data_IF_383914042210
#
_entry.id   IF_383914042210
#
_cell.length_a   1.000
_cell.length_b   1.000
_cell.length_c   1.000
_cell.angle_alpha   90.00
_cell.angle_beta   90.00
_cell.angle_gamma   90.00
#
_symmetry.space_group_name_H-M   'P 1'
#
loop_
_entity.id
_entity.type
_entity.pdbx_description
1 polymer ?
#
# COMPACT_ATOMS: atom_id res chain seq x y z
N UNK A 1 28.41 19.43 2.30
CA UNK A 1 27.05 18.64 1.80
C UNK A 1 26.54 18.47 3.09
N UNK A 2 25.34 18.85 2.99
CA UNK A 2 24.32 18.34 4.04
C UNK A 2 23.95 16.96 3.49
N UNK A 3 23.92 16.01 3.72
CA UNK A 3 23.63 14.72 3.60
C UNK A 3 22.62 14.26 5.27
N UNK A 4 21.46 14.85 4.61
CA UNK A 4 20.26 14.66 5.70
C UNK A 4 19.76 13.07 4.86
N UNK A 5 19.92 11.92 5.69
CA UNK A 5 19.14 10.97 5.37
C UNK A 5 17.68 11.30 5.54
N UNK A 6 17.20 12.45 6.27
CA UNK A 6 15.67 13.08 5.86
C UNK A 6 15.79 12.96 4.21
N UNK A 7 16.23 13.31 3.89
CA UNK A 7 16.06 13.58 2.30
C UNK A 7 15.39 12.83 1.65
N UNK A 8 15.85 11.58 1.95
CA UNK A 8 15.97 10.06 1.10
C UNK A 8 14.30 9.66 2.07
N UNK A 9 13.87 9.45 2.73
CA UNK A 9 13.02 9.00 3.56
C UNK A 9 11.57 10.11 3.20
N UNK A 10 11.54 11.50 2.79
CA UNK A 10 11.13 12.72 2.59
C UNK A 10 10.42 12.26 0.60
N UNK A 11 11.33 12.02 0.42
CA UNK A 11 11.48 11.80 -1.26
C UNK A 11 10.45 10.56 -1.72
N UNK A 12 11.02 9.51 -0.65
CA UNK A 12 10.27 7.83 -0.65
C UNK A 12 8.60 8.02 -0.38
N UNK A 13 8.28 9.19 0.65
CA UNK A 13 6.85 9.50 1.26
C UNK A 13 6.22 10.22 0.56
N UNK A 14 6.90 11.27 -0.76
CA UNK A 14 6.46 11.81 -1.90
C UNK A 14 5.50 11.10 -2.83
N UNK A 15 7.03 10.28 -3.37
CA UNK A 15 6.83 8.98 -4.46
C UNK A 15 5.40 8.09 -3.95
N UNK A 16 5.33 7.69 -2.83
CA UNK A 16 4.54 6.56 -2.31
C UNK A 16 2.88 7.58 -2.70
N UNK A 17 2.91 9.12 -2.15
CA UNK A 17 1.86 9.69 -2.14
C UNK A 17 1.30 10.00 -4.11
N UNK A 18 2.22 9.91 -5.13
CA UNK A 18 2.17 10.16 -6.09
C UNK A 18 1.58 9.07 -7.04
N UNK A 19 1.24 8.14 -6.14
CA UNK A 19 0.88 6.30 -6.59
C UNK A 19 -0.52 6.72 -7.93
N UNK A 20 -1.40 7.59 -7.22
CA UNK A 20 -2.68 7.80 -8.08
C UNK A 20 -2.75 8.60 -9.49
N UNK A 21 -1.41 9.56 -9.25
CA UNK A 21 -0.88 10.66 -10.44
C UNK A 21 0.10 8.73 -11.62
N UNK A 22 0.37 7.96 -11.10
CA UNK A 22 1.17 7.04 -11.77
C UNK A 22 0.30 6.70 -12.36
N UNK A 23 -0.57 5.92 -11.91
CA UNK A 23 -1.76 5.02 -12.31
C UNK A 23 -2.89 6.09 -13.35
N UNK A 24 -2.62 7.23 -12.57
CA UNK A 24 -4.02 8.46 -13.45
C UNK A 24 -5.34 7.63 -13.15
N UNK A 25 -4.90 7.40 -11.64
CA UNK A 25 -6.43 7.39 -10.93
C UNK A 25 -7.19 8.96 -10.27
N UNK A 26 -8.20 9.26 -10.83
CA UNK A 26 -9.12 10.19 -10.11
C UNK A 26 -9.86 9.44 -9.47
N UNK A 27 -9.39 9.42 -7.88
CA UNK A 27 -10.98 9.22 -6.22
C UNK A 27 -10.34 10.03 -5.43
N UNK A 28 -11.68 10.87 -5.67
CA UNK A 28 -11.28 11.90 -4.41
C UNK A 28 -11.56 11.46 -3.22
N UNK A 29 -10.21 12.15 -2.14
CA UNK A 29 -9.87 11.58 -0.80
C UNK A 29 -9.92 10.25 -0.96
N UNK A 30 -9.01 9.71 -1.64
CA UNK A 30 -9.00 8.13 -1.64
C UNK A 30 -7.51 7.87 -2.52
N UNK A 31 -7.25 6.47 -2.20
CA UNK A 31 -6.40 6.02 -3.28
C UNK A 31 -6.81 4.66 -3.90
N UNK A 32 -6.50 4.80 -5.48
CA UNK A 32 -6.54 3.33 -5.89
C UNK A 32 -6.88 2.14 -4.82
N UNK A 33 -5.51 1.20 -4.56
CA UNK A 33 -5.34 0.49 -3.07
C UNK A 33 -5.88 0.45 -2.16
N UNK A 34 -6.60 2.01 -1.50
CA UNK A 34 -7.39 1.77 -0.35
C UNK A 34 -8.62 1.10 -0.41
N UNK A 35 -9.02 2.50 -1.96
CA UNK A 35 -10.62 2.06 -2.59
C UNK A 35 -11.15 0.43 -2.95
N UNK A 36 -9.56 -0.09 -3.64
CA UNK A 36 -9.81 -1.98 -3.58
C UNK A 36 -10.21 -2.74 -2.20
N UNK A 37 -8.86 -2.75 -1.56
CA UNK A 37 -8.99 -2.95 -0.49
C UNK A 37 -10.31 -2.75 0.64
N UNK A 38 -10.53 -1.55 1.42
CA UNK A 38 -11.88 -1.37 1.29
C UNK A 38 -13.14 -1.29 1.35
N UNK A 39 -13.49 -1.50 0.11
CA UNK A 39 -14.33 -0.55 -0.67
C UNK A 39 -15.76 -1.54 0.07
N UNK A 40 -16.62 -0.62 0.38
CA UNK A 40 -17.97 -0.23 0.98
C UNK A 40 -19.07 -1.46 0.09
N UNK A 41 -18.42 -1.59 -1.26
CA UNK A 41 -19.36 -2.12 -2.23
C UNK A 41 -18.78 -3.29 -2.54
N UNK A 42 -18.18 -4.53 -2.19
CA UNK A 42 -17.18 -5.28 -3.00
C UNK A 42 -18.07 -6.03 -4.01
N UNK A 43 -19.19 -6.06 -4.24
CA UNK A 43 -19.67 -6.81 -5.00
C UNK A 43 -20.06 -6.23 -6.47
N UNK A 44 -19.65 -4.62 -6.39
CA UNK A 44 -19.40 -3.69 -7.78
C UNK A 44 -18.31 -3.61 -8.20
N UNK A 45 -17.26 -3.61 -7.15
CA UNK A 45 -16.10 -3.24 -7.64
C UNK A 45 -15.51 -3.67 -8.88
N UNK A 46 -15.49 -4.99 -9.52
CA UNK A 46 -15.09 -5.73 -10.72
C UNK A 46 -15.31 -4.59 -11.66
N UNK A 47 -16.55 -4.42 -11.80
CA UNK A 47 -17.11 -3.55 -12.55
C UNK A 47 -16.71 -2.13 -12.91
N UNK A 48 -17.33 -1.55 -11.89
CA UNK A 48 -15.79 -0.27 -11.25
C UNK A 48 -14.39 0.02 -11.76
N UNK A 49 -13.99 -1.18 -11.68
CA UNK A 49 -12.25 -1.20 -12.05
C UNK A 49 -12.19 -1.05 -13.23
N UNK A 50 -12.65 -2.25 -13.68
CA UNK A 50 -13.17 -2.47 -15.46
C UNK A 50 -13.02 -1.65 -16.39
N UNK A 51 -14.46 -0.83 -15.70
CA UNK A 51 -14.77 0.68 -16.47
C UNK A 51 -13.81 1.74 -16.24
N UNK A 52 -13.58 1.98 -15.08
CA UNK A 52 -12.63 3.47 -14.90
C UNK A 52 -11.22 2.92 -14.74
N UNK A 53 -10.87 2.18 -14.92
CA UNK A 53 -8.84 2.03 -14.95
C UNK A 53 -8.64 1.33 -15.72
N UNK A 54 -7.37 1.59 -16.08
CA UNK A 54 -6.58 0.97 -17.11
C UNK A 54 -5.58 -0.39 -16.25
N UNK A 55 -5.65 -1.76 -16.62
CA UNK A 55 -5.10 -2.29 -16.19
C UNK A 55 -3.61 -2.51 -16.78
N UNK A 56 -2.76 -2.01 -17.52
CA UNK A 56 -1.41 -1.34 -17.86
C UNK A 56 -1.28 -0.55 -16.51
N UNK A 57 -1.94 0.97 -16.31
CA UNK A 57 -1.64 1.96 -15.54
C UNK A 57 -1.54 0.74 -14.04
N UNK A 58 -2.65 -0.05 -13.83
CA UNK A 58 -2.19 -0.83 -13.14
C UNK A 58 -0.74 -1.59 -12.42
N UNK A 59 -0.53 -2.35 -13.37
CA UNK A 59 0.49 -3.25 -13.44
C UNK A 59 2.09 -2.00 -13.57
N UNK A 60 1.65 -0.75 -13.86
CA UNK A 60 3.00 0.22 -13.94
C UNK A 60 2.83 1.10 -12.40
N UNK A 61 1.26 0.83 -11.78
CA UNK A 61 1.57 1.57 -10.52
C UNK A 61 2.47 0.48 -9.16
N UNK A 62 2.45 -0.83 -9.95
CA UNK A 62 2.93 -1.80 -8.89
C UNK A 62 4.72 -1.40 -8.92
N UNK A 63 4.76 -2.01 -10.18
CA UNK A 63 6.21 -1.47 -10.75
C UNK A 63 6.99 -0.13 -9.95
N UNK A 64 6.39 0.71 -10.30
CA UNK A 64 6.61 2.06 -9.55
C UNK A 64 6.85 1.47 -8.10
N UNK A 65 6.04 1.04 -7.29
CA UNK A 65 6.10 0.99 -5.51
C UNK A 65 7.36 -0.20 -5.72
N UNK A 66 7.33 -0.86 -6.72
CA UNK A 66 8.76 -2.10 -6.04
C UNK A 66 9.98 -1.10 -6.37
N UNK A 67 9.87 -0.40 -7.00
CA UNK A 67 10.70 0.50 -7.81
C UNK A 67 11.06 1.02 -6.35
N UNK A 68 10.23 1.43 -5.80
CA UNK A 68 10.68 2.25 -4.70
C UNK A 68 10.81 1.88 -3.21
N UNK A 69 10.57 0.40 -2.99
CA UNK A 69 11.02 -0.53 -2.24
C UNK A 69 12.06 -0.46 -2.17
N UNK A 70 12.60 -1.01 -3.94
CA UNK A 70 13.69 -1.38 -3.77
C UNK A 70 15.16 -0.15 -3.88
N UNK A 71 14.49 0.92 -3.84
CA UNK A 71 15.52 2.33 -3.33
C UNK A 71 15.31 2.94 -2.35
N UNK A 72 14.41 2.12 -1.20
CA UNK A 72 14.51 2.49 0.68
C UNK A 72 15.87 2.09 1.27
N UNK A 73 16.35 3.01 2.18
CA UNK A 73 17.43 2.66 3.06
C UNK A 73 17.46 1.25 3.54
N UNK A 74 18.04 0.35 3.30
CA UNK A 74 18.13 -1.15 4.27
C UNK A 74 17.84 -0.59 5.92
N UNK A 75 18.28 0.26 6.42
CA UNK A 75 18.26 0.70 7.81
C UNK A 75 18.18 2.35 7.75
N UNK A 76 17.81 2.99 9.00
CA UNK A 76 18.07 4.53 9.54
C UNK A 76 18.84 4.52 10.83
N UNK A 77 19.66 5.52 10.90
CA UNK A 77 20.82 5.89 11.96
C UNK A 77 19.80 6.57 13.66
N UNK A 78 18.60 6.53 13.14
CA UNK A 78 17.84 7.33 14.60
C UNK A 78 16.36 6.23 14.67
N UNK A 79 15.88 6.20 15.55
CA UNK A 79 14.89 4.90 15.94
C UNK A 79 13.45 5.67 15.26
N UNK A 80 13.46 6.98 15.52
CA UNK A 80 12.83 7.98 14.90
C UNK A 80 12.48 7.81 13.09
N UNK A 81 13.60 7.57 12.86
CA UNK A 81 13.55 7.33 10.90
C UNK A 81 13.86 5.91 10.84
N UNK A 82 14.02 5.11 11.50
CA UNK A 82 13.39 3.67 11.61
C UNK A 82 12.06 3.41 11.64
N UNK A 83 11.57 4.18 12.37
CA UNK A 83 9.80 3.97 12.83
C UNK A 83 9.54 4.87 11.29
N UNK A 84 9.82 5.29 11.11
CA UNK A 84 9.30 5.92 10.10
C UNK A 84 9.56 5.56 8.26
N UNK A 85 10.71 4.81 7.97
CA UNK A 85 11.25 3.43 7.30
C UNK A 85 10.12 2.47 7.23
N UNK A 86 10.15 1.74 8.35
CA UNK A 86 9.13 0.92 8.45
C UNK A 86 7.61 1.46 8.33
N UNK A 87 7.33 2.34 8.47
CA UNK A 87 5.60 2.96 7.82
C UNK A 87 5.73 3.29 6.20
N UNK A 88 7.27 3.60 5.48
CA UNK A 88 6.81 3.67 4.63
C UNK A 88 6.95 2.09 4.14
N UNK A 89 7.56 1.45 4.61
CA UNK A 89 7.50 0.11 3.72
C UNK A 89 5.98 -0.66 3.75
N UNK A 90 5.81 -0.69 5.07
CA UNK A 90 4.12 -0.77 4.96
C UNK A 90 3.11 -0.64 4.12
N UNK A 91 3.20 1.02 4.21
CA UNK A 91 2.53 1.44 2.75
C UNK A 91 2.43 0.89 1.29
N UNK A 92 3.67 1.17 1.26
CA UNK A 92 4.28 0.23 -0.23
C UNK A 92 3.53 -0.77 -0.31
N UNK A 93 3.85 -2.07 0.90
CA UNK A 93 3.29 -3.48 0.69
C UNK A 93 1.99 -3.36 0.51
N UNK A 94 1.24 -2.28 1.58
CA UNK A 94 -0.32 -2.47 1.38
C UNK A 94 -0.94 -1.78 0.13
N UNK A 95 -0.20 -1.17 -0.92
CA UNK A 95 -0.43 -0.55 -1.48
C UNK A 95 -0.37 -1.25 -2.71
N UNK A 96 0.88 -2.10 -2.96
CA UNK A 96 0.95 -3.35 -3.90
C UNK A 96 0.20 -4.81 -3.67
N UNK A 97 -0.47 -4.55 -2.57
CA UNK A 97 -0.94 -5.66 -2.25
C UNK A 97 -2.42 -4.63 -3.01
N UNK A 98 -2.93 -3.62 -2.42
CA UNK A 98 -3.81 -2.98 -3.20
C UNK A 98 -4.09 -3.41 -4.90
N UNK A 99 -3.10 -2.53 -5.21
CA UNK A 99 -3.31 -2.91 -6.70
C UNK A 99 -2.93 -4.31 -7.24
N UNK A 100 -2.44 -5.38 -6.77
CA UNK A 100 -2.26 -6.75 -7.13
C UNK A 100 -4.07 -7.53 -7.21
N UNK A 101 -4.59 -7.10 -5.92
CA UNK A 101 -6.12 -7.26 -6.15
C UNK A 101 -6.87 -6.50 -7.17
N UNK A 102 -6.99 -4.95 -7.16
CA UNK A 102 -6.86 -4.86 -8.48
C UNK A 102 -7.34 -5.29 -9.79
N UNK A 103 -5.96 -5.72 -9.92
CA UNK A 103 -5.71 -6.48 -11.31
C UNK A 103 -6.21 -8.00 -11.61
N UNK A 104 -6.65 -8.41 -9.97
CA UNK A 104 -7.13 -9.33 -10.28
C UNK A 104 -8.46 -9.74 -10.73
N UNK A 105 -9.36 -8.68 -9.82
CA UNK A 105 -10.92 -8.56 -10.27
C UNK A 105 -10.63 -7.67 -11.73
N UNK A 106 -9.55 -7.17 -12.33
CA UNK A 106 -9.47 -6.42 -13.45
C UNK A 106 -9.60 -7.78 -14.70
N UNK A 107 -8.45 -8.14 -14.53
CA UNK A 107 -7.84 -9.08 -15.40
C UNK A 107 -7.47 -10.19 -14.55
N UNK A 108 -7.76 -11.91 -15.48
CA UNK A 108 -7.65 -12.76 -14.21
C UNK A 108 -5.72 -12.83 -14.74
N UNK A 109 -5.33 -12.75 -13.17
CA UNK A 109 -3.92 -12.75 -12.76
C UNK A 109 -4.04 -12.96 -11.31
N UNK A 110 -2.74 -13.97 -11.22
CA UNK A 110 -2.52 -15.03 -10.10
C UNK A 110 -1.44 -14.04 -9.28
N UNK A 111 -0.99 -12.95 -9.57
CA UNK A 111 0.32 -12.19 -9.13
C UNK A 111 -0.45 -11.99 -7.49
N UNK A 112 0.62 -12.61 -6.82
CA UNK A 112 0.08 -12.19 -5.20
C UNK A 112 1.65 -12.01 -4.24
N UNK A 113 2.14 -11.22 -4.92
CA UNK A 113 3.77 -10.85 -4.19
C UNK A 113 4.33 -10.50 -3.13
N UNK A 114 2.68 -10.64 -1.71
CA UNK A 114 2.75 -9.68 -0.74
C UNK A 114 2.51 -10.82 0.79
N UNK A 115 3.12 -10.97 1.16
CA UNK A 115 2.80 -12.30 2.19
C UNK A 115 2.09 -11.38 3.12
N UNK A 116 1.05 -11.87 3.30
CA UNK A 116 -0.07 -11.10 3.96
C UNK A 116 -0.07 -11.09 5.39
N UNK A 117 0.22 -12.78 6.05
CA UNK A 117 0.09 -13.05 7.49
C UNK A 117 2.02 -11.58 8.01
N UNK A 118 2.90 -11.44 6.97
CA UNK A 118 3.81 -10.85 7.03
C UNK A 118 3.22 -9.61 7.71
N UNK A 119 2.22 -8.98 6.62
CA UNK A 119 1.75 -7.96 5.86
C UNK A 119 0.89 -7.30 7.65
N UNK A 120 0.16 -7.88 7.96
CA UNK A 120 -0.40 -8.19 8.90
C UNK A 120 0.34 -8.03 10.11
N UNK A 121 1.21 -8.79 10.54
CA UNK A 121 1.72 -8.67 11.65
C UNK A 121 2.45 -7.52 11.76
N UNK A 122 3.16 -6.96 10.69
CA UNK A 122 3.02 -5.65 10.57
C UNK A 122 2.98 -4.50 10.80
N UNK A 123 1.86 -4.42 10.54
CA UNK A 123 0.51 -3.31 10.90
C UNK A 123 0.50 -3.70 11.91
N UNK A 124 0.25 -4.66 12.64
CA UNK A 124 -0.15 -4.57 14.16
C UNK A 124 1.05 -4.21 15.07
N UNK A 125 2.51 -4.48 14.72
CA UNK A 125 3.18 -4.16 15.09
C UNK A 125 3.90 -2.36 15.04
N UNK A 126 3.35 -1.98 13.73
CA UNK A 126 3.35 -1.01 13.35
C UNK A 126 2.10 0.42 14.04
N UNK A 127 1.05 -0.71 14.71
CA UNK A 127 -0.28 0.16 14.95
C UNK A 127 0.37 0.69 17.02
N UNK A 128 1.26 -0.40 17.44
CA UNK A 128 1.30 -0.81 18.71
C UNK A 128 2.52 0.69 19.38
N UNK A 129 3.16 0.72 18.38
CA UNK A 129 4.77 1.53 18.27
C UNK A 129 4.37 3.54 18.38
N UNK A 130 3.04 3.32 18.08
CA UNK A 130 2.17 4.72 17.21
C UNK A 130 0.83 5.13 18.80
N UNK A 131 0.12 4.07 18.68
CA UNK A 131 -1.32 4.09 19.19
C UNK A 131 -1.87 3.59 20.04
N UNK A 132 -2.56 3.41 21.14
CA UNK A 132 -2.93 2.56 22.19
C UNK A 132 -3.82 1.18 21.54
N UNK A 133 -3.93 0.07 22.12
CA UNK A 133 -4.31 -0.58 21.57
C UNK A 133 -5.98 -0.63 21.17
N UNK A 134 -6.74 0.22 21.29
CA UNK A 134 -8.15 0.98 21.38
C UNK A 134 -7.94 0.87 19.50
N UNK A 135 -9.40 -0.12 18.55
CA UNK A 135 -9.63 0.14 17.56
C UNK A 135 -8.55 -1.28 16.80
N UNK A 136 -7.68 -1.69 17.48
CA UNK A 136 -6.36 -2.61 16.89
C UNK A 136 -7.48 -3.78 16.04
N UNK A 137 -8.02 -4.56 17.14
CA UNK A 137 -9.10 -5.89 16.90
C UNK A 137 -9.96 -6.05 15.55
N UNK A 138 -10.25 -4.38 15.47
CA UNK A 138 -11.63 -4.03 14.55
C UNK A 138 -10.39 -3.77 13.04
N UNK A 139 -9.45 -3.01 13.29
CA UNK A 139 -8.91 -2.69 12.03
C UNK A 139 -8.09 -3.93 11.44
N UNK A 140 -7.22 -5.04 12.46
CA UNK A 140 -6.82 -6.30 12.03
C UNK A 140 -7.99 -6.82 11.35
N UNK A 141 -8.87 -7.36 11.48
CA UNK A 141 -10.04 -8.28 10.96
C UNK A 141 -10.99 -7.37 9.60
N UNK A 142 -10.60 -6.25 9.86
CA UNK A 142 -11.02 -5.70 8.38
C UNK A 142 -9.95 -5.90 7.72
N UNK A 143 -8.41 -5.63 7.47
CA UNK A 143 -7.29 -5.79 6.91
C UNK A 143 -7.48 -7.23 6.64
N UNK A 144 -7.26 -8.09 7.30
CA UNK A 144 -7.43 -9.85 7.19
C UNK A 144 -8.57 -10.26 6.30
N UNK A 145 -9.72 -9.68 6.17
CA UNK A 145 -10.74 -9.85 5.41
C UNK A 145 -10.67 -9.02 3.99
N UNK A 146 -9.80 -7.84 4.16
CA UNK A 146 -9.84 -7.23 2.05
C UNK A 146 -8.29 -7.89 1.92
N UNK A 147 -7.50 -8.39 2.53
CA UNK A 147 -6.56 -9.64 1.95
C UNK A 147 -6.74 -11.09 1.52
N UNK A 148 -7.99 -11.52 2.23
CA UNK A 148 -8.38 -12.54 2.64
C UNK A 148 -9.09 -13.64 0.79
N UNK A 149 -9.75 -12.65 -0.15
CA UNK A 149 -9.92 -12.61 -1.29
C UNK A 149 -9.58 -12.02 -2.48
N UNK A 150 -8.86 -13.04 -3.44
CA UNK A 150 -8.84 -12.67 -4.81
C UNK A 150 -8.21 -13.91 -5.10
#
# INVERSE_FOLDING_TARGET
>A
AFSCQGGELTRALIELGRLDEVIQADIPNNSLPWFTLFNAQPKELPNRLQNEFSSRAVRHGIEHMEKLLAQLPSSSSSEKGSLCLEEIRLGVDLSIAGLEKALSLMVESDRNSINRRELIERFESNWLKRARPGGLPESLALLSEALSSY
#
